data_IF_333075791793
#
_entry.id   IF_333075791793
#
_cell.length_a   1.000
_cell.length_b   1.000
_cell.length_c   1.000
_cell.angle_alpha   90.00
_cell.angle_beta   90.00
_cell.angle_gamma   90.00
#
_symmetry.space_group_name_H-M   'P 1'
#
loop_
_entity.id
_entity.type
_entity.pdbx_description
1 polymer ?
#
# COMPACT_ATOMS: atom_id res chain seq x y z
N UNK A 1 -0.75 25.28 10.15
CA UNK A 1 -0.63 23.61 10.91
C UNK A 1 -1.23 23.10 11.00
N UNK A 2 -2.42 23.09 10.27
CA UNK A 2 -3.70 21.94 10.24
C UNK A 2 -3.94 21.16 8.88
N UNK A 3 -3.28 21.97 7.87
CA UNK A 3 -3.37 21.53 6.37
C UNK A 3 -2.55 20.12 6.24
N UNK A 4 -1.20 20.38 6.79
CA UNK A 4 -0.11 19.37 7.13
C UNK A 4 -0.55 17.89 7.82
N UNK A 5 -1.17 18.07 8.90
CA UNK A 5 -2.08 16.85 10.02
C UNK A 5 -2.83 16.31 8.93
N UNK A 6 -3.79 16.95 7.81
CA UNK A 6 -4.74 16.34 6.91
C UNK A 6 -3.69 15.90 5.79
N UNK A 7 -3.35 16.63 5.06
CA UNK A 7 -1.67 16.05 4.34
C UNK A 7 -1.00 14.06 4.60
N UNK A 8 -1.22 14.25 5.98
CA UNK A 8 -0.15 13.07 6.47
C UNK A 8 -0.85 12.35 6.70
N UNK A 9 -2.34 12.40 7.16
CA UNK A 9 -3.15 11.09 7.51
C UNK A 9 -3.63 10.72 6.20
N UNK A 10 -4.07 11.67 5.27
CA UNK A 10 -4.25 10.94 3.98
C UNK A 10 -3.19 10.02 3.50
N UNK A 11 -2.01 10.32 3.13
CA UNK A 11 -0.93 9.55 2.18
C UNK A 11 -0.55 8.34 3.46
N UNK A 12 -1.10 8.58 4.43
CA UNK A 12 -0.42 7.48 5.70
C UNK A 12 -2.05 5.61 5.29
N UNK A 13 -2.80 7.08 5.03
CA UNK A 13 -4.36 6.20 5.46
C UNK A 13 -4.53 5.79 3.77
N UNK A 14 -4.13 6.19 2.76
CA UNK A 14 -4.05 6.11 1.04
C UNK A 14 -3.02 4.65 1.46
N UNK A 15 -1.77 5.28 1.57
CA UNK A 15 -1.17 3.91 1.69
C UNK A 15 -1.49 2.58 2.15
N UNK A 16 -2.29 2.67 3.52
CA UNK A 16 -2.68 1.26 3.99
C UNK A 16 -3.92 0.73 3.55
N UNK A 17 -4.40 1.20 2.62
CA UNK A 17 -5.57 0.86 2.29
C UNK A 17 -4.80 0.23 0.79
N UNK A 18 -4.35 0.96 0.04
CA UNK A 18 -3.38 0.48 -1.00
C UNK A 18 -2.56 -1.16 -0.43
N UNK A 19 -1.84 -1.16 0.66
CA UNK A 19 -1.24 -2.04 0.95
C UNK A 19 -2.48 -3.32 1.14
N UNK A 20 -3.36 -3.08 1.84
CA UNK A 20 -5.23 -3.59 2.27
C UNK A 20 -5.24 -4.53 0.85
N UNK A 21 -5.30 -3.52 -0.26
CA UNK A 21 -6.16 -3.85 -1.60
C UNK A 21 -5.18 -4.85 -2.22
N UNK A 22 -3.48 -4.90 -2.46
CA UNK A 22 -2.80 -5.32 -2.82
C UNK A 22 -2.80 -6.64 -2.28
N UNK A 23 -3.02 -6.81 -1.06
CA UNK A 23 -2.89 -8.12 -0.22
C UNK A 23 -4.18 -9.34 -0.75
N UNK A 24 -5.36 -8.24 -0.74
CA UNK A 24 -6.66 -9.14 -1.00
C UNK A 24 -6.46 -9.28 -2.31
N UNK A 25 -5.74 -8.61 -3.26
CA UNK A 25 -5.64 -9.12 -4.59
C UNK A 25 -4.62 -10.08 -4.82
N UNK A 26 -3.32 -10.23 -3.58
CA UNK A 26 -2.57 -11.41 -4.27
C UNK A 26 -3.27 -12.78 -3.36
N UNK A 27 -4.24 -12.84 -2.06
CA UNK A 27 -4.72 -13.65 -1.54
C UNK A 27 -5.93 -14.12 -3.15
N UNK A 28 -6.75 -13.35 -3.84
CA UNK A 28 -7.65 -13.61 -4.88
C UNK A 28 -6.75 -14.72 -5.87
N UNK A 29 -5.40 -13.74 -6.04
CA UNK A 29 -5.09 -14.62 -7.11
C UNK A 29 -4.68 -16.16 -6.73
N UNK A 30 -3.86 -15.88 -5.36
CA UNK A 30 -3.56 -17.39 -4.44
C UNK A 30 -4.93 -18.42 -4.81
N UNK A 31 -6.04 -17.78 -4.41
CA UNK A 31 -7.24 -18.94 -4.30
C UNK A 31 -7.89 -19.37 -5.78
N UNK A 32 -7.01 -18.63 -7.01
CA UNK A 32 -7.56 -18.74 -8.66
C UNK A 32 -6.17 -19.55 -8.86
N UNK A 33 -5.04 -20.02 -8.57
CA UNK A 33 -4.50 -21.14 -8.11
C UNK A 33 -4.78 -22.34 -7.97
N UNK A 34 -5.14 -22.41 -6.91
CA UNK A 34 -6.18 -23.68 -6.79
C UNK A 34 -7.31 -24.06 -7.60
N UNK A 35 -7.94 -23.35 -8.01
CA UNK A 35 -9.03 -23.76 -8.96
C UNK A 35 -8.81 -23.64 -10.06
N UNK A 36 -7.84 -23.70 -10.90
CA UNK A 36 -7.02 -23.67 -12.29
C UNK A 36 -5.52 -23.93 -12.64
N UNK A 37 -5.12 -25.13 -12.54
CA UNK A 37 -3.63 -25.53 -12.32
C UNK A 37 -3.35 -25.16 -13.49
N UNK A 38 -3.80 -24.99 -14.59
CA UNK A 38 -3.00 -25.03 -15.74
C UNK A 38 -2.72 -23.40 -16.12
N UNK A 39 -2.77 -22.41 -15.57
CA UNK A 39 -2.60 -21.10 -16.41
C UNK A 39 -1.31 -20.40 -15.64
N UNK A 40 -0.09 -20.29 -16.19
CA UNK A 40 0.97 -19.18 -15.62
C UNK A 40 0.25 -18.02 -15.59
N UNK A 41 -0.79 -17.43 -15.73
CA UNK A 41 -1.60 -16.41 -15.68
C UNK A 41 -1.67 -15.71 -14.09
N UNK A 42 -1.89 -17.08 -13.08
CA UNK A 42 -1.77 -16.70 -12.09
C UNK A 42 -0.21 -15.95 -10.99
N UNK A 43 0.55 -16.58 -11.55
CA UNK A 43 1.85 -15.58 -11.44
C UNK A 43 1.66 -14.23 -11.80
N UNK A 44 1.43 -13.87 -12.96
CA UNK A 44 1.01 -12.55 -13.25
C UNK A 44 0.37 -11.98 -12.56
N UNK A 45 -0.90 -12.31 -12.03
CA UNK A 45 -1.57 -11.60 -11.53
C UNK A 45 -1.17 -11.43 -9.99
N UNK A 46 -0.51 -12.44 -9.47
CA UNK A 46 0.35 -12.29 -8.33
C UNK A 46 1.42 -11.34 -8.36
N UNK A 47 1.87 -10.99 -9.18
CA UNK A 47 3.24 -10.12 -9.42
C UNK A 47 2.81 -8.89 -9.71
N UNK A 48 1.48 -8.50 -10.27
CA UNK A 48 0.86 -6.94 -10.27
C UNK A 48 0.50 -6.83 -8.84
N UNK A 49 -0.24 -7.86 -8.16
CA UNK A 49 -0.93 -7.68 -6.78
C UNK A 49 0.57 -7.15 -5.91
N UNK A 50 1.36 -7.77 -5.94
CA UNK A 50 2.71 -7.29 -4.99
C UNK A 50 3.63 -6.11 -5.67
N UNK A 51 3.46 -5.56 -7.21
CA UNK A 51 3.88 -4.02 -7.46
C UNK A 51 2.80 -3.56 -6.34
N UNK A 52 1.72 -3.77 -6.81
CA UNK A 52 0.72 -2.55 -5.81
C UNK A 52 0.79 -2.46 -4.85
N UNK A 53 1.18 -4.08 -3.71
CA UNK A 53 1.26 -3.41 -2.42
C UNK A 53 2.54 -3.09 -2.11
N UNK A 54 3.92 -3.11 -3.02
CA UNK A 54 4.90 -2.41 -2.39
C UNK A 54 4.94 -1.17 -3.05
N UNK A 55 3.99 -0.82 -3.67
CA UNK A 55 3.88 1.13 -4.07
C UNK A 55 2.98 1.49 -3.06
N UNK A 56 2.07 0.49 -2.54
CA UNK A 56 1.31 0.99 -1.26
C UNK A 56 2.00 1.34 -0.22
N UNK A 57 3.41 0.34 -0.05
CA UNK A 57 4.36 0.68 0.88
C UNK A 57 5.41 1.89 0.66
N UNK A 58 5.72 2.28 -0.45
CA UNK A 58 6.79 3.29 -0.68
C UNK A 58 5.55 4.74 -0.05
N UNK A 59 4.23 4.13 -0.54
CA UNK A 59 3.34 5.93 -0.75
C UNK A 59 2.92 6.00 1.22
N UNK A 60 3.24 4.87 1.56
CA UNK A 60 2.70 4.73 3.04
C UNK A 60 4.33 5.09 3.63
N UNK A 61 5.30 4.98 3.23
CA UNK A 61 6.93 5.65 3.90
C UNK A 61 6.61 6.91 3.87
N UNK A 62 6.91 7.22 2.54
CA UNK A 62 6.64 8.94 2.43
C UNK A 62 5.34 9.67 2.93
N UNK A 63 4.46 8.75 3.47
CA UNK A 63 3.19 9.50 4.44
C UNK A 63 3.87 9.42 6.26
N UNK A 64 4.22 8.57 6.37
CA UNK A 64 5.01 8.38 8.02
C UNK A 64 5.96 9.26 7.69
N UNK A 65 7.50 9.45 7.17
CA UNK A 65 8.10 10.92 6.91
C UNK A 65 8.01 12.34 7.00
N UNK A 66 6.41 12.35 6.25
CA UNK A 66 5.88 13.94 6.51
C UNK A 66 5.25 14.05 7.80
N UNK A 67 4.71 13.02 8.69
CA UNK A 67 4.86 12.75 9.81
C UNK A 67 5.82 13.38 11.26
N UNK A 68 6.86 12.86 10.79
CA UNK A 68 7.82 12.61 11.31
C UNK A 68 8.65 14.27 11.13
N UNK A 69 8.97 14.83 10.22
CA UNK A 69 8.83 15.86 9.61
C UNK A 69 7.85 17.17 10.19
N UNK A 70 6.44 17.13 10.39
CA UNK A 70 5.27 17.97 10.85
C UNK A 70 5.43 18.21 12.42
N UNK A 71 5.61 17.07 12.94
CA UNK A 71 6.12 16.61 14.35
C UNK A 71 7.55 17.46 14.92
N UNK A 72 8.08 17.09 14.26
CA UNK A 72 9.67 18.27 14.75
C UNK A 72 9.74 19.40 14.18
N UNK A 73 8.53 20.11 13.61
CA UNK A 73 8.64 21.34 13.12
C UNK A 73 7.69 22.00 14.30
N UNK A 74 6.55 20.90 14.41
CA UNK A 74 5.43 21.69 15.77
C UNK A 74 6.34 21.80 17.37
N UNK A 75 8.23 21.36 17.25
CA UNK A 75 8.67 21.11 18.37
C UNK A 75 9.61 22.53 18.73
N UNK A 76 9.72 23.35 17.89
CA UNK A 76 10.50 24.77 17.63
C UNK A 76 9.56 26.08 17.81
#
# INVERSE_FOLDING_TARGET
MQALKQKWLFFSILGLILIGAGLSLAIDAAFFRMDHPEGWNWIYYGTFALVVFNSGICCFGQGVIYKVKLDADNRV
#
